data_IF_362804205461
#
_entry.id   IF_362804205461
#
_cell.length_a   1.000
_cell.length_b   1.000
_cell.length_c   1.000
_cell.angle_alpha   90.00
_cell.angle_beta   90.00
_cell.angle_gamma   90.00
#
_symmetry.space_group_name_H-M   'P 1'
#
loop_
_entity.id
_entity.type
_entity.pdbx_description
1 polymer ?
#
# COMPACT_ATOMS: atom_id res chain seq x y z
N UNK A 1 2.18 5.92 -24.88
CA UNK A 1 2.15 5.95 -23.01
C UNK A 1 1.53 5.34 -22.43
N UNK A 2 1.29 3.90 -21.90
CA UNK A 2 0.25 3.61 -21.52
C UNK A 2 0.58 3.66 -19.83
N UNK A 3 0.31 4.81 -18.90
CA UNK A 3 0.29 4.50 -17.46
C UNK A 3 0.21 3.31 -16.69
N UNK A 4 0.49 2.92 -16.11
CA UNK A 4 -0.14 1.87 -15.10
C UNK A 4 -0.31 2.63 -13.89
N UNK A 5 -1.32 2.24 -12.73
CA UNK A 5 -1.22 2.26 -11.58
C UNK A 5 -0.71 1.36 -10.39
N UNK A 6 -0.13 1.97 -9.67
CA UNK A 6 1.03 1.54 -7.99
C UNK A 6 0.14 1.26 -7.03
N UNK A 7 -0.09 0.36 -6.39
CA UNK A 7 -0.23 1.04 -5.19
C UNK A 7 0.70 0.89 -3.93
N UNK A 8 0.94 1.71 -3.13
CA UNK A 8 1.51 2.13 -2.09
C UNK A 8 1.09 1.86 -0.79
N UNK A 9 1.37 0.96 0.03
CA UNK A 9 1.20 0.70 1.30
C UNK A 9 2.12 1.49 2.46
N UNK A 10 2.27 2.53 2.95
CA UNK A 10 2.84 2.86 4.22
C UNK A 10 1.70 2.48 5.86
N UNK A 11 3.35 1.93 6.27
CA UNK A 11 2.52 0.89 7.97
C UNK A 11 3.79 2.23 8.83
N UNK A 12 3.13 2.51 9.50
CA UNK A 12 3.18 3.01 11.06
C UNK A 12 3.57 2.06 12.59
N UNK A 13 4.82 2.25 12.74
CA UNK A 13 4.72 1.29 13.73
C UNK A 13 4.40 2.06 15.25
N UNK A 14 3.98 1.43 16.19
CA UNK A 14 4.04 2.40 17.48
C UNK A 14 5.11 2.90 18.02
N UNK A 15 6.35 2.26 17.90
CA UNK A 15 7.78 2.56 18.20
C UNK A 15 8.66 3.55 16.99
N UNK A 16 7.34 4.19 16.75
CA UNK A 16 8.32 5.12 15.85
C UNK A 16 8.69 4.87 14.02
N UNK A 17 8.74 3.82 13.85
CA UNK A 17 9.31 3.06 12.54
C UNK A 17 8.08 3.15 11.57
N UNK A 18 8.67 3.07 10.28
CA UNK A 18 7.75 3.43 8.98
C UNK A 18 8.10 3.17 8.41
N UNK A 19 7.27 1.85 7.56
CA UNK A 19 7.41 1.09 6.02
C UNK A 19 6.54 1.47 5.11
N UNK A 20 7.38 1.81 3.49
CA UNK A 20 6.69 1.74 2.51
C UNK A 20 7.12 0.59 1.74
N UNK A 21 5.83 -0.19 1.47
CA UNK A 21 5.34 -1.21 0.60
C UNK A 21 5.02 -0.42 -0.96
N UNK A 22 5.44 -1.26 -1.59
CA UNK A 22 5.15 -1.14 -3.25
C UNK A 22 4.68 -2.33 -3.52
N UNK A 23 3.36 -2.64 -4.31
CA UNK A 23 2.28 -3.97 -4.53
C UNK A 23 3.21 -4.14 -6.06
N UNK A 24 3.53 -5.51 -6.09
CA UNK A 24 4.11 -5.99 -7.40
C UNK A 24 3.19 -5.91 -8.52
N UNK A 25 1.66 -6.30 -8.25
CA UNK A 25 0.86 -6.05 -9.63
C UNK A 25 1.10 -4.76 -9.63
N UNK A 26 0.68 -4.31 -11.27
CA UNK A 26 0.27 -3.07 -11.63
C UNK A 26 -0.93 -3.17 -12.39
N UNK A 27 -1.96 -2.04 -12.18
CA UNK A 27 -2.91 -1.93 -12.50
C UNK A 27 -3.61 -0.68 -13.55
N UNK A 28 -4.43 -1.35 -14.38
CA UNK A 28 -4.98 -0.28 -15.90
C UNK A 28 -5.61 1.04 -15.42
N UNK A 29 -6.68 0.65 -14.31
CA UNK A 29 -6.58 2.01 -14.22
C UNK A 29 -6.32 2.23 -12.57
N UNK A 30 -7.12 3.69 -11.92
CA UNK A 30 -7.07 3.92 -10.56
C UNK A 30 -7.78 3.50 -9.70
N UNK A 31 -9.11 3.10 -10.12
CA UNK A 31 -10.30 2.49 -9.57
C UNK A 31 -9.62 1.00 -8.98
N UNK A 32 -9.45 0.50 -10.15
CA UNK A 32 -8.72 -0.91 -9.62
C UNK A 32 -7.40 -0.77 -9.01
N UNK A 33 -6.64 0.12 -8.57
CA UNK A 33 -5.84 -0.04 -7.64
C UNK A 33 -6.45 0.25 -6.43
N UNK A 34 -7.23 1.27 -6.43
CA UNK A 34 -7.72 1.60 -4.48
C UNK A 34 -8.94 0.83 -4.39
N UNK A 35 -9.70 0.25 -5.20
CA UNK A 35 -10.62 -1.53 -5.16
C UNK A 35 -9.18 -2.61 -4.10
N UNK A 36 -8.03 -2.93 -4.66
CA UNK A 36 -7.17 -3.82 -4.31
C UNK A 36 -6.67 -3.43 -2.89
N UNK A 37 -5.98 -2.00 -2.59
CA UNK A 37 -5.75 -1.22 -2.02
C UNK A 37 -6.35 -1.47 -0.51
N UNK A 38 -8.26 -1.12 -0.93
CA UNK A 38 -9.14 -1.82 0.21
C UNK A 38 -9.09 -2.69 0.60
N UNK A 39 -8.86 -3.81 -0.01
CA UNK A 39 -8.66 -5.40 0.63
C UNK A 39 -7.17 -5.61 1.04
N UNK A 40 -6.38 -5.74 0.06
CA UNK A 40 -5.13 -5.63 0.39
C UNK A 40 -4.31 -4.88 2.18
N UNK A 41 -4.67 -3.53 2.00
CA UNK A 41 -4.66 -2.77 3.09
C UNK A 41 -4.92 -3.07 4.31
N UNK A 42 -5.54 -3.39 4.73
CA UNK A 42 -6.37 -3.89 6.23
C UNK A 42 -6.06 -5.17 6.52
N UNK A 43 -5.56 -6.13 5.26
CA UNK A 43 -5.64 -7.69 6.05
C UNK A 43 -3.70 -7.66 5.85
N UNK A 44 -2.92 -6.53 4.87
CA UNK A 44 -1.57 -6.38 5.88
C UNK A 44 -1.29 -6.21 7.03
N UNK A 45 -2.31 -5.03 7.28
CA UNK A 45 -1.68 -4.27 8.71
C UNK A 45 -2.04 -5.13 9.65
N UNK A 46 -3.47 -5.63 9.68
CA UNK A 46 -3.84 -6.95 10.38
C UNK A 46 -2.52 -8.11 10.68
N UNK A 47 -1.94 -8.35 9.39
CA UNK A 47 -1.20 -9.40 9.45
C UNK A 47 -0.02 -8.86 9.97
N UNK A 48 0.43 -7.86 9.72
CA UNK A 48 1.73 -6.62 10.32
C UNK A 48 1.61 -6.97 11.99
N UNK A 49 0.49 -6.47 12.12
CA UNK A 49 0.38 -6.51 14.02
C UNK A 49 0.58 -7.73 14.60
N UNK A 50 0.01 -9.00 13.99
CA UNK A 50 0.29 -10.27 14.63
C UNK A 50 1.94 -10.54 14.42
N UNK A 51 2.75 -10.11 13.48
CA UNK A 51 3.80 -10.63 13.00
C UNK A 51 5.06 -10.09 13.97
N UNK A 52 4.43 -8.93 14.29
CA UNK A 52 5.49 -8.26 15.46
C UNK A 52 5.40 -7.93 16.47
N UNK A 53 3.92 -8.84 16.84
CA UNK A 53 3.60 -8.42 18.38
C UNK A 53 3.30 -6.87 18.82
N UNK A 54 2.59 -6.07 17.95
CA UNK A 54 2.59 -4.89 18.34
C UNK A 54 1.26 -3.80 17.64
N UNK A 55 0.60 -3.12 17.62
CA UNK A 55 -0.46 -2.40 17.08
C UNK A 55 0.15 -1.37 16.20
N UNK A 56 -0.37 -1.50 15.06
CA UNK A 56 0.34 -0.79 13.41
C UNK A 56 -1.14 0.18 12.95
N UNK A 57 -0.78 1.00 12.66
CA UNK A 57 -1.24 1.58 11.35
C UNK A 57 -1.17 1.95 10.21
N UNK A 58 -2.38 2.67 9.42
CA UNK A 58 -1.54 2.57 8.16
C UNK A 58 -2.36 3.18 6.92
N UNK A 59 -1.55 3.56 5.98
CA UNK A 59 -2.51 4.38 5.01
C UNK A 59 -2.02 3.93 3.17
N UNK A 60 -3.10 4.22 2.19
CA UNK A 60 -2.43 3.45 0.91
C UNK A 60 -3.01 4.29 0.05
N UNK A 61 -2.36 4.31 -1.08
CA UNK A 61 -2.69 5.60 -2.38
C UNK A 61 -2.12 4.42 -3.51
N UNK A 62 -2.52 5.20 -4.43
CA UNK A 62 -2.44 5.02 -5.72
C UNK A 62 -1.88 5.85 -6.28
N UNK A 63 -0.84 5.81 -7.33
CA UNK A 63 0.46 6.37 -8.00
C UNK A 63 0.32 5.76 -9.26
N UNK A 64 0.09 6.63 -10.58
CA UNK A 64 0.70 6.39 -11.86
C UNK A 64 2.06 6.22 -12.53
N UNK A 65 2.43 5.29 -11.84
CA UNK A 65 3.75 4.71 -12.76
C UNK A 65 4.13 5.47 -13.83
N UNK A 66 5.38 6.44 -14.06
CA UNK A 66 5.79 6.55 -14.92
C UNK A 66 5.45 7.87 -15.49
N UNK A 67 4.64 8.72 -14.48
CA UNK A 67 4.67 10.07 -14.53
C UNK A 67 5.77 10.45 -13.63
N UNK A 68 6.93 10.93 -14.08
CA UNK A 68 8.38 11.56 -13.57
C UNK A 68 7.37 13.15 -12.39
N UNK A 69 7.58 12.78 -11.34
CA UNK A 69 7.27 14.25 -10.86
C UNK A 69 8.26 15.53 -11.19
#
# INVERSE_FOLDING_TARGET
>A
MTGSWVLYIIIFFVNGETIVLENDERFKTEDQCWAAGMIKGPHLLEKTSHIFGVPVRGSFSCQRAGQNA
#
